data_IF_507531681106
#
_entry.id   IF_507531681106
#
_cell.length_a   1.000
_cell.length_b   1.000
_cell.length_c   1.000
_cell.angle_alpha   90.00
_cell.angle_beta   90.00
_cell.angle_gamma   90.00
#
_symmetry.space_group_name_H-M   'P 1'
#
loop_
_entity.id
_entity.type
_entity.pdbx_description
1 polymer ?
#
# COMPACT_ATOMS: atom_id res chain seq x y z
N UNK A 1 17.71 -7.19 -7.86
CA UNK A 1 16.97 -5.91 -7.04
C UNK A 1 17.61 -4.91 -6.62
N UNK A 2 18.51 -4.08 -6.72
CA UNK A 2 19.29 -2.74 -6.11
C UNK A 2 18.67 -2.79 -4.66
N UNK A 3 20.03 -3.29 -3.64
CA UNK A 3 19.14 -3.28 -2.15
C UNK A 3 19.79 -1.64 -1.92
N UNK A 4 19.90 -0.84 -2.60
CA UNK A 4 19.81 0.83 -2.02
C UNK A 4 18.50 1.99 -2.19
N UNK A 5 17.89 1.01 -2.76
CA UNK A 5 16.41 2.52 -3.27
C UNK A 5 15.19 2.17 -2.20
N UNK A 6 15.09 1.07 -1.37
CA UNK A 6 14.54 0.47 -0.24
C UNK A 6 14.26 0.91 1.04
N UNK A 7 13.42 1.78 1.22
CA UNK A 7 13.37 1.93 3.05
C UNK A 7 13.31 1.31 3.92
N UNK A 8 13.06 0.08 3.39
CA UNK A 8 12.64 -1.15 4.18
C UNK A 8 11.76 -0.89 5.75
N UNK A 9 10.71 -0.15 5.32
CA UNK A 9 10.08 0.98 6.35
C UNK A 9 9.11 -0.71 7.01
N UNK A 10 8.44 -1.48 6.64
CA UNK A 10 7.62 -2.57 7.02
C UNK A 10 8.49 -3.69 7.86
N UNK A 11 9.41 -4.04 7.56
CA UNK A 11 10.16 -5.06 8.33
C UNK A 11 11.22 -3.96 9.39
N UNK A 12 11.19 -2.76 9.81
CA UNK A 12 12.05 -2.12 10.47
C UNK A 12 10.25 -1.90 11.76
N UNK A 13 9.73 -1.51 11.08
CA UNK A 13 8.58 -1.42 12.15
C UNK A 13 8.47 -3.09 13.36
N UNK A 14 7.81 -3.83 11.91
CA UNK A 14 8.12 -5.64 12.87
C UNK A 14 9.52 -5.14 13.58
N UNK A 15 10.64 -5.06 13.39
CA UNK A 15 12.02 -5.59 14.23
C UNK A 15 11.61 -4.69 15.09
N UNK A 16 11.17 -3.22 15.03
CA UNK A 16 10.81 -2.11 16.31
C UNK A 16 10.04 -2.74 17.30
N UNK A 17 9.01 -3.47 16.60
CA UNK A 17 7.74 -3.72 17.72
C UNK A 17 7.73 -4.62 18.77
N UNK A 18 8.71 -5.67 18.09
CA UNK A 18 9.05 -6.74 18.21
C UNK A 18 10.19 -6.33 19.43
N UNK A 19 11.52 -5.60 19.42
CA UNK A 19 11.79 -5.02 20.44
C UNK A 19 11.31 -4.99 21.74
N UNK A 20 10.44 -3.72 21.37
CA UNK A 20 9.82 -2.85 22.26
C UNK A 20 8.96 -3.38 23.36
N UNK A 21 8.10 -4.44 22.61
CA UNK A 21 7.16 -5.77 23.79
C UNK A 21 7.84 -6.82 24.11
N UNK A 22 9.43 -7.35 23.68
CA UNK A 22 10.07 -8.02 24.44
C UNK A 22 10.70 -7.82 25.73
N UNK A 23 10.35 -8.33 26.85
CA UNK A 23 10.85 -7.70 28.46
C UNK A 23 12.67 -7.80 28.18
N UNK A 24 13.19 -7.76 27.47
CA UNK A 24 14.80 -7.34 27.41
C UNK A 24 15.16 -7.32 26.34
N UNK A 25 14.57 -6.40 25.29
CA UNK A 25 14.87 -5.65 24.42
C UNK A 25 15.65 -6.88 22.71
N UNK A 26 14.88 -7.66 23.33
CA UNK A 26 15.69 -9.21 22.72
C UNK A 26 15.11 -9.55 21.35
N UNK A 27 15.20 -9.79 20.19
CA UNK A 27 14.66 -10.10 19.22
C UNK A 27 15.16 -11.62 18.76
N UNK A 28 13.53 -12.54 18.68
CA UNK A 28 13.98 -13.95 18.46
C UNK A 28 13.82 -14.09 17.23
N UNK A 29 14.67 -15.54 16.81
CA UNK A 29 14.45 -15.60 15.36
C UNK A 29 13.31 -15.54 14.87
N UNK A 30 11.94 -16.21 15.05
CA UNK A 30 10.82 -15.67 14.67
C UNK A 30 10.48 -14.58 13.97
N UNK A 31 10.53 -13.72 15.48
CA UNK A 31 10.56 -12.03 14.71
C UNK A 31 11.23 -11.44 13.56
N UNK A 32 12.21 -12.36 13.79
CA UNK A 32 13.56 -11.61 12.36
C UNK A 32 12.72 -12.36 11.36
N UNK A 33 12.68 -13.66 11.42
CA UNK A 33 11.87 -14.50 10.20
C UNK A 33 10.14 -13.55 9.66
N UNK A 34 9.98 -13.00 10.63
CA UNK A 34 8.58 -12.31 10.22
C UNK A 34 8.58 -11.07 9.70
N UNK A 35 9.81 -10.27 10.20
CA UNK A 35 10.22 -9.47 9.37
C UNK A 35 10.49 -9.44 7.68
N UNK A 36 11.02 -10.52 7.50
CA UNK A 36 11.34 -11.02 6.46
C UNK A 36 10.23 -11.36 5.71
N UNK A 37 9.54 -12.22 6.09
CA UNK A 37 8.13 -13.13 5.67
C UNK A 37 7.27 -11.51 5.04
N UNK A 38 7.03 -9.82 5.65
CA UNK A 38 6.41 -9.27 5.80
C UNK A 38 7.27 -8.88 4.75
N UNK A 39 8.64 -8.84 4.04
CA UNK A 39 9.34 -7.93 3.32
C UNK A 39 8.80 -8.66 1.84
N UNK A 40 8.55 -10.10 1.99
CA UNK A 40 8.81 -10.96 0.64
C UNK A 40 6.86 -10.79 0.50
N UNK A 41 6.38 -10.42 1.29
CA UNK A 41 4.91 -10.64 0.98
C UNK A 41 4.87 -9.03 0.40
N UNK A 42 5.44 -8.40 0.65
CA UNK A 42 5.20 -6.87 0.21
C UNK A 42 6.02 -6.47 -1.48
N UNK A 43 7.19 -7.55 -1.61
CA UNK A 43 7.83 -7.26 -2.94
C UNK A 43 7.08 -8.15 -3.86
N UNK A 44 6.62 -9.33 -3.22
CA UNK A 44 5.44 -10.34 -4.55
C UNK A 44 4.69 -9.36 -4.83
N UNK A 45 3.69 -8.28 -3.67
CA UNK A 45 2.64 -7.58 -4.25
C UNK A 45 2.99 -6.16 -5.54
N UNK A 46 4.61 -5.72 -4.55
CA UNK A 46 5.00 -4.65 -5.83
C UNK A 46 4.84 -5.26 -7.56
N UNK A 47 5.76 -6.67 -7.53
CA UNK A 47 5.89 -7.08 -8.43
C UNK A 47 4.81 -7.51 -9.42
N UNK A 48 3.60 -8.06 -8.84
CA UNK A 48 2.39 -8.28 -9.60
C UNK A 48 1.51 -6.50 -10.08
N UNK A 49 1.73 -5.56 -8.91
CA UNK A 49 1.31 -4.30 -9.20
C UNK A 49 1.67 -3.79 -10.56
N UNK A 50 2.96 -3.87 -10.71
CA UNK A 50 4.38 -3.54 -11.74
C UNK A 50 3.55 -3.73 -13.02
N UNK A 51 3.15 -5.31 -13.29
CA UNK A 51 2.18 -5.84 -14.03
C UNK A 51 0.86 -5.35 -14.44
N UNK A 52 -0.13 -5.22 -13.25
CA UNK A 52 -1.01 -4.76 -13.45
C UNK A 52 -1.42 -3.17 -13.74
N UNK A 53 -0.31 -2.54 -13.50
CA UNK A 53 -0.31 -0.90 -13.85
C UNK A 53 0.79 -0.87 -15.07
N UNK A 54 0.88 -1.62 -15.67
CA UNK A 54 2.02 -1.56 -17.17
C UNK A 54 3.08 -0.47 -16.56
N UNK A 55 3.63 -0.88 -15.70
CA UNK A 55 4.25 0.11 -15.28
C UNK A 55 6.10 -0.34 -15.79
N UNK A 56 6.63 0.85 -16.70
CA UNK A 56 7.93 0.17 -17.26
C UNK A 56 9.53 0.25 -16.69
N UNK A 57 8.76 1.31 -15.06
CA UNK A 57 9.80 1.38 -14.40
C UNK A 57 9.49 1.61 -13.01
N UNK A 58 10.32 1.57 -12.07
CA UNK A 58 10.03 1.33 -10.67
C UNK A 58 11.40 1.99 -9.80
N UNK A 59 11.49 3.33 -9.36
CA UNK A 59 12.29 4.09 -8.63
C UNK A 59 13.51 3.84 -10.06
N UNK A 60 13.67 4.26 -11.32
CA UNK A 60 14.51 4.55 -12.05
C UNK A 60 15.19 3.25 -12.38
N UNK A 61 14.33 2.03 -12.05
CA UNK A 61 15.02 0.91 -12.57
C UNK A 61 14.03 0.00 -13.39
N UNK A 62 14.43 -0.54 -14.39
CA UNK A 62 13.04 -1.26 -15.20
C UNK A 62 12.10 -2.73 -14.12
N UNK A 63 11.21 -2.03 -14.61
CA UNK A 63 10.16 -3.59 -13.71
C UNK A 63 10.15 -4.40 -14.30
N UNK A 64 10.48 -5.87 -13.48
CA UNK A 64 10.17 -7.25 -13.96
C UNK A 64 9.75 -7.73 -15.28
N UNK A 65 8.69 -7.39 -15.74
CA UNK A 65 7.98 -7.34 -16.95
C UNK A 65 8.32 -6.56 -18.42
N UNK A 66 9.27 -5.62 -17.81
CA UNK A 66 9.70 -4.78 -18.73
C UNK A 66 11.17 -5.83 -18.98
N UNK A 67 11.72 -6.01 -18.18
CA UNK A 67 13.20 -6.79 -18.52
C UNK A 67 12.99 -7.83 -18.81
N UNK A 68 12.04 -8.79 -18.68
CA UNK A 68 12.11 -9.97 -18.87
C UNK A 68 10.54 -10.69 -19.71
N UNK A 69 9.31 -10.02 -19.33
CA UNK A 69 7.97 -10.40 -19.48
C UNK A 69 7.17 -10.18 -18.60
N UNK A 70 5.76 -9.99 -19.14
CA UNK A 70 4.53 -10.32 -18.36
C UNK A 70 4.71 -11.67 -17.25
N UNK A 71 5.09 -12.33 -18.53
CA UNK A 71 5.19 -14.26 -17.56
C UNK A 71 5.78 -14.72 -16.91
N UNK A 72 6.83 -14.05 -16.84
CA UNK A 72 8.26 -14.00 -15.60
C UNK A 72 7.85 -13.02 -14.62
N UNK A 73 7.21 -11.72 -14.92
CA UNK A 73 6.65 -11.00 -13.78
C UNK A 73 6.01 -12.11 -12.68
N UNK A 74 4.78 -12.41 -13.46
CA UNK A 74 3.40 -13.03 -12.16
C UNK A 74 4.35 -14.13 -12.00
N UNK A 75 5.10 -14.98 -12.56
CA UNK A 75 5.52 -15.73 -12.18
C UNK A 75 6.30 -16.21 -10.83
N UNK A 76 7.34 -14.73 -11.00
CA UNK A 76 8.01 -14.31 -10.01
C UNK A 76 7.31 -13.72 -8.63
N UNK A 77 6.28 -13.53 -8.19
CA UNK A 77 5.59 -12.90 -7.65
C UNK A 77 4.92 -13.75 -6.94
N UNK A 78 4.32 -14.79 -7.80
CA UNK A 78 3.84 -16.23 -7.15
C UNK A 78 4.94 -16.93 -6.24
N UNK A 79 6.01 -17.03 -6.89
CA UNK A 79 7.36 -17.71 -6.15
C UNK A 79 7.30 -17.02 -5.01
N UNK A 80 7.75 -15.81 -4.75
CA UNK A 80 7.69 -15.20 -3.37
C UNK A 80 6.51 -15.23 -2.55
N UNK A 81 5.58 -15.02 -2.87
CA UNK A 81 4.31 -15.48 -1.88
C UNK A 81 4.13 -16.94 -1.94
N UNK A 82 5.03 -17.72 -2.40
CA UNK A 82 5.27 -19.42 -2.07
C UNK A 82 5.88 -19.54 -1.14
N UNK A 83 7.38 -18.78 -1.32
CA UNK A 83 8.27 -18.71 0.01
C UNK A 83 7.74 -18.46 1.00
N UNK A 84 6.97 -16.95 1.02
CA UNK A 84 6.96 -16.43 2.05
C UNK A 84 5.39 -17.15 3.10
N UNK A 85 4.84 -18.15 2.30
CA UNK A 85 3.94 -19.06 2.67
C UNK A 85 4.42 -20.43 3.46
N UNK A 86 5.83 -20.41 2.77
CA UNK A 86 6.50 -21.62 3.22
C UNK A 86 7.27 -21.45 4.32
N UNK A 87 7.60 -20.17 4.62
CA UNK A 87 8.44 -19.88 5.81
C UNK A 87 7.20 -19.36 6.83
N UNK A 88 6.58 -18.90 6.79
CA UNK A 88 5.28 -18.54 7.72
C UNK A 88 4.73 -19.95 8.36
N UNK A 89 4.82 -21.15 7.53
CA UNK A 89 4.03 -22.18 8.47
C UNK A 89 5.07 -22.72 9.30
N UNK A 90 6.57 -22.36 8.87
CA UNK A 90 7.36 -23.01 9.39
C UNK A 90 8.03 -21.70 11.11
N UNK A 91 7.11 -20.70 11.13
CA UNK A 91 6.81 -20.23 12.24
C UNK A 91 6.24 -21.50 13.40
N UNK A 92 5.41 -22.16 12.97
CA UNK A 92 4.57 -23.09 14.26
C UNK A 92 3.79 -22.51 14.79
N UNK A 93 3.13 -21.20 14.27
CA UNK A 93 1.81 -20.82 15.05
C UNK A 93 1.05 -20.47 13.93
N UNK A 94 -0.26 -20.80 14.11
CA UNK A 94 -1.50 -20.89 13.31
C UNK A 94 -2.23 -19.60 13.36
N UNK A 95 -1.66 -18.73 14.26
CA UNK A 95 -2.85 -17.69 14.57
C UNK A 95 -1.58 -16.67 13.74
N UNK A 96 -0.22 -16.36 13.72
CA UNK A 96 0.76 -15.47 12.54
C UNK A 96 -0.08 -16.03 11.70
N UNK A 97 -0.03 -17.24 11.33
CA UNK A 97 -0.64 -18.42 9.78
C UNK A 97 -1.87 -17.52 8.95
N UNK A 98 -2.61 -17.29 9.89
CA UNK A 98 -4.19 -16.88 9.76
C UNK A 98 -3.87 -15.31 9.71
N UNK A 99 -3.27 -14.16 10.49
CA UNK A 99 -3.21 -13.13 9.76
C UNK A 99 -2.13 -12.57 8.61
N UNK A 100 -1.04 -13.31 8.14
CA UNK A 100 -0.55 -13.46 7.07
C UNK A 100 -1.24 -13.67 5.83
N UNK A 101 -1.99 -14.44 6.08
CA UNK A 101 -2.95 -15.30 4.99
C UNK A 101 -4.03 -14.22 4.80
N UNK A 102 -4.89 -14.00 5.33
CA UNK A 102 -6.05 -12.56 5.04
C UNK A 102 -5.02 -11.57 4.58
N UNK A 103 -3.99 -10.88 4.60
CA UNK A 103 -3.13 -10.15 4.46
C UNK A 103 -2.93 -9.91 2.73
N UNK A 104 -2.30 -11.79 2.59
CA UNK A 104 -2.35 -11.86 0.70
C UNK A 104 -3.89 -11.67 0.40
N UNK A 105 -4.94 -12.07 1.02
CA UNK A 105 -6.31 -12.20 0.56
C UNK A 105 -6.74 -10.29 0.41
N UNK A 106 -6.46 -9.55 1.66
CA UNK A 106 -6.86 -7.84 1.36
C UNK A 106 -6.37 -7.51 0.04
N UNK A 107 -4.55 -7.52 -0.11
CA UNK A 107 -3.65 -6.69 -1.19
C UNK A 107 -4.58 -7.39 -2.54
N UNK A 108 -5.03 -8.69 -2.78
CA UNK A 108 -6.12 -8.92 -3.82
C UNK A 108 -7.03 -8.52 -4.23
N UNK A 109 -7.38 -8.19 -2.98
CA UNK A 109 -9.31 -7.67 -2.75
C UNK A 109 -8.75 -5.94 -3.04
N UNK A 110 -7.87 -5.25 -2.14
CA UNK A 110 -7.39 -3.96 -2.55
C UNK A 110 -7.23 -3.44 -3.90
N UNK A 111 -6.35 -4.42 -4.76
CA UNK A 111 -6.26 -4.19 -6.43
C UNK A 111 -7.28 -4.38 -7.18
N UNK A 112 -8.02 -5.46 -6.68
CA UNK A 112 -9.76 -5.41 -7.36
C UNK A 112 -10.60 -4.34 -6.77
N UNK A 113 -10.49 -3.95 -6.03
CA UNK A 113 -11.64 -2.92 -5.80
C UNK A 113 -11.13 -1.59 -6.27
N UNK A 114 -9.82 -1.54 -6.75
CA UNK A 114 -8.79 -0.43 -6.67
C UNK A 114 -9.37 -0.29 -8.66
N UNK A 115 -9.35 -1.29 -9.59
CA UNK A 115 -9.15 -1.63 -10.91
C UNK A 115 -10.48 -1.11 -11.20
N UNK A 116 -11.76 -1.39 -9.98
CA UNK A 116 -13.36 -1.50 -10.49
C UNK A 116 -13.72 0.06 -10.19
N UNK A 117 -12.68 0.56 -9.56
CA UNK A 117 -13.71 1.89 -9.06
C UNK A 117 -12.67 3.24 -9.74
N UNK A 118 -12.22 2.99 -11.10
CA UNK A 118 -11.65 4.32 -11.59
C UNK A 118 -12.85 5.11 -12.37
N UNK A 119 -12.26 6.40 -11.87
CA UNK A 119 -13.15 7.42 -12.29
C UNK A 119 -14.28 7.10 -11.72
N UNK A 120 -14.60 6.69 -10.74
CA UNK A 120 -15.97 6.65 -9.93
C UNK A 120 -16.28 7.89 -8.97
N UNK A 121 -17.14 9.19 -9.26
CA UNK A 121 -16.68 10.17 -8.73
C UNK A 121 -18.29 9.95 -8.05
N UNK A 122 -18.87 8.90 -7.27
CA UNK A 122 -19.70 8.48 -6.53
C UNK A 122 -18.88 8.19 -5.43
N UNK A 123 -17.75 8.04 -5.89
CA UNK A 123 -16.65 7.02 -4.59
C UNK A 123 -17.06 8.01 -3.18
N UNK A 124 -17.17 6.83 -2.17
CA UNK A 124 -17.19 7.52 -0.68
C UNK A 124 -16.07 7.60 0.00
N UNK A 125 -15.85 8.23 0.88
CA UNK A 125 -14.53 8.04 1.49
C UNK A 125 -14.27 7.15 2.62
N UNK A 126 -15.48 6.31 2.77
CA UNK A 126 -15.42 5.13 3.69
C UNK A 126 -14.44 3.87 2.27
N UNK A 127 -15.07 4.05 1.27
CA UNK A 127 -14.71 2.96 0.69
C UNK A 127 -13.24 3.54 0.17
N UNK A 128 -12.44 4.46 -0.12
CA UNK A 128 -11.52 4.85 0.05
C UNK A 128 -10.37 4.64 1.14
N UNK A 129 -10.87 4.83 2.65
CA UNK A 129 -10.10 4.22 3.17
C UNK A 129 -9.77 2.50 3.42
N UNK A 130 -11.11 2.28 3.58
CA UNK A 130 -11.17 0.54 3.12
C UNK A 130 -10.41 0.32 2.25
N UNK A 131 -10.18 0.58 1.02
CA UNK A 131 -8.99 0.07 -0.40
C UNK A 131 -7.69 0.59 0.01
N UNK A 132 -7.58 1.87 0.73
CA UNK A 132 -6.60 1.91 1.25
C UNK A 132 -5.64 1.22 2.53
N UNK A 133 -6.99 0.74 3.27
CA UNK A 133 -6.42 -0.63 4.40
C UNK A 133 -6.01 -1.93 3.62
N UNK A 134 -6.76 -2.58 2.83
CA UNK A 134 -6.71 -3.84 1.98
C UNK A 134 -5.07 -3.75 1.21
N UNK A 135 -4.83 -2.06 0.64
CA UNK A 135 -3.38 -2.24 -0.47
C UNK A 135 -2.42 -1.65 0.63
N UNK A 136 -2.27 -1.33 1.92
CA UNK A 136 -1.44 -0.68 2.58
C UNK A 136 -1.60 -1.11 3.77
N UNK A 137 -2.87 -0.93 4.42
CA UNK A 137 -2.40 -0.88 5.94
C UNK A 137 -2.44 -1.91 6.81
N UNK A 138 -3.28 -3.05 5.63
CA UNK A 138 -3.39 -4.55 6.30
C UNK A 138 -2.09 -5.27 6.52
N UNK A 139 -1.09 -4.92 6.06
CA UNK A 139 0.15 -5.65 5.77
C UNK A 139 0.74 -5.10 7.33
N UNK A 140 0.81 -4.01 7.20
CA UNK A 140 1.53 -3.52 8.34
C UNK A 140 0.69 -3.57 10.15
N UNK A 141 -0.45 -3.65 9.87
CA UNK A 141 -1.65 -4.28 11.01
C UNK A 141 -1.53 -5.23 11.55
N UNK A 142 -1.78 -6.38 10.04
CA UNK A 142 -1.02 -7.53 10.44
C UNK A 142 0.02 -8.48 11.14
N UNK A 143 1.24 -7.68 10.72
CA UNK A 143 2.64 -7.97 11.08
C UNK A 143 2.93 -7.04 12.22
N UNK A 144 2.02 -6.51 12.70
CA UNK A 144 2.64 -5.96 14.19
C UNK A 144 1.90 -6.80 14.98
N UNK A 145 0.24 -6.75 14.62
CA UNK A 145 -0.67 -8.48 15.07
C UNK A 145 0.23 -9.38 15.89
N UNK A 146 1.02 -10.06 14.44
CA UNK A 146 1.55 -11.00 14.62
C UNK A 146 2.84 -11.27 15.61
N UNK A 147 3.59 -9.76 15.20
CA UNK A 147 4.50 -9.75 16.29
C UNK A 147 4.30 -10.09 18.12
N UNK A 148 3.40 -9.52 18.13
CA UNK A 148 2.49 -9.76 19.24
C UNK A 148 2.48 -11.15 19.79
N UNK A 149 1.72 -12.00 18.82
CA UNK A 149 1.37 -12.96 19.28
C UNK A 149 2.49 -14.09 19.47
N UNK A 150 3.74 -13.59 18.30
CA UNK A 150 4.92 -14.32 18.70
C UNK A 150 5.65 -13.86 20.09
N UNK A 151 5.11 -12.90 20.60
CA UNK A 151 5.48 -12.49 22.45
C UNK A 151 4.93 -13.02 23.23
N UNK A 152 3.40 -13.89 22.84
CA UNK A 152 2.99 -14.41 23.92
C UNK A 152 2.02 -12.97 24.56
N UNK A 153 1.63 -12.23 23.90
CA UNK A 153 0.50 -11.17 24.52
C UNK A 153 -0.69 -11.33 24.50
N UNK A 154 -1.06 -10.73 25.48
CA UNK A 154 -3.13 -10.80 25.87
C UNK A 154 -3.77 -10.18 24.69
N UNK A 155 -4.51 -10.52 24.21
CA UNK A 155 -5.78 -9.91 23.50
C UNK A 155 -5.80 -8.22 23.42
N UNK A 156 -6.05 -7.89 24.01
CA UNK A 156 -6.09 -6.07 24.56
C UNK A 156 -4.50 -5.70 23.97
N UNK A 157 -3.26 -6.21 24.35
CA UNK A 157 -1.91 -5.87 23.84
C UNK A 157 -1.92 -6.39 22.22
N UNK A 158 -2.65 -7.44 21.86
CA UNK A 158 -2.87 -7.54 20.29
C UNK A 158 -3.73 -6.69 19.35
N UNK A 159 -4.75 -6.58 20.11
CA UNK A 159 -5.20 -4.86 19.29
C UNK A 159 -4.66 -4.33 19.68
N UNK A 160 -4.16 -3.82 20.45
CA UNK A 160 -3.63 -2.50 20.44
C UNK A 160 -2.27 -1.82 19.27
N UNK A 161 -1.63 -3.00 19.08
CA UNK A 161 -0.43 -3.67 18.25
C UNK A 161 -1.16 -3.49 16.79
N UNK A 162 -2.43 -4.21 16.43
CA UNK A 162 -3.00 -3.85 15.31
C UNK A 162 -3.46 -2.68 14.97
N UNK A 163 -4.19 -2.09 15.70
CA UNK A 163 -4.85 -0.42 15.57
C UNK A 163 -3.65 0.27 15.52
N UNK A 164 -2.25 0.63 15.85
CA UNK A 164 -1.05 0.77 15.67
C UNK A 164 -0.78 0.52 14.31
N UNK A 165 -0.57 -0.49 13.98
CA UNK A 165 0.07 -0.88 12.67
C UNK A 165 -0.94 -0.28 11.49
N UNK A 166 -2.79 -0.61 11.88
CA UNK A 166 -3.39 -0.06 11.11
C UNK A 166 -3.54 1.61 10.56
N UNK A 167 -3.38 1.81 11.98
CA UNK A 167 -3.39 3.55 11.84
C UNK A 167 -2.24 3.94 11.09
N UNK A 168 -0.87 3.81 11.19
CA UNK A 168 0.67 4.13 10.60
C UNK A 168 0.38 3.82 9.07
N UNK A 169 -0.57 2.50 9.10
CA UNK A 169 -0.38 2.35 7.34
C UNK A 169 -1.36 3.47 6.93
N UNK A 170 -2.61 3.42 6.99
CA UNK A 170 -3.34 4.74 6.33
C UNK A 170 -2.99 5.96 6.39
N UNK A 171 -2.22 6.72 7.80
CA UNK A 171 -1.75 7.73 7.78
C UNK A 171 -0.69 7.22 6.47
N UNK A 172 0.54 6.46 6.44
CA UNK A 172 1.43 6.40 5.36
C UNK A 172 0.26 6.58 4.13
N UNK A 173 -0.58 6.12 3.79
CA UNK A 173 -1.15 6.06 2.32
C UNK A 173 -1.50 7.89 1.86
N UNK A 174 -2.20 8.76 3.22
CA UNK A 174 -2.81 9.36 3.32
C UNK A 174 -2.14 10.39 2.81
N UNK A 175 -0.81 10.35 3.39
CA UNK A 175 0.04 11.08 3.00
C UNK A 175 0.72 11.14 1.80
N UNK A 176 1.21 9.61 1.35
CA UNK A 176 1.65 9.31 -0.36
C UNK A 176 0.61 10.36 -1.01
N UNK A 177 -0.96 10.32 -0.97
CA UNK A 177 -1.58 10.25 -1.98
C UNK A 177 -1.57 11.93 -1.89
N UNK A 178 -1.51 12.69 -0.65
CA UNK A 178 -1.16 14.11 -0.30
C UNK A 178 0.31 15.12 -1.26
N UNK A 179 1.01 14.09 -1.09
CA UNK A 179 3.23 14.34 -1.68
C UNK A 179 2.19 13.66 -3.16
N UNK A 180 1.41 13.21 -3.99
CA UNK A 180 1.09 12.75 -5.53
C UNK A 180 0.97 14.29 -5.94
N UNK A 181 -0.16 15.21 -5.05
CA UNK A 181 -0.02 16.72 -5.98
C UNK A 181 0.70 17.02 -5.23
N UNK A 182 1.21 17.73 -4.24
CA UNK A 182 2.02 18.62 -3.55
C UNK A 182 3.50 18.39 -3.64
N UNK A 183 4.20 16.93 -4.64
CA UNK A 183 5.48 16.81 -4.36
C UNK A 183 6.15 17.29 -6.16
N UNK A 184 7.20 17.66 -6.49
CA UNK A 184 7.87 17.62 -7.85
C UNK A 184 8.27 16.11 -8.07
N UNK A 185 8.20 15.80 -9.39
CA UNK A 185 9.05 14.44 -10.29
C UNK A 185 10.10 13.94 -9.56
N UNK A 186 10.87 15.06 -9.20
CA UNK A 186 11.87 14.28 -8.76
C UNK A 186 12.38 13.68 -7.45
N UNK A 187 11.36 14.18 -6.47
CA UNK A 187 10.87 13.50 -5.20
C UNK A 187 10.06 12.56 -5.51
N UNK A 188 8.95 12.34 -6.37
CA UNK A 188 8.47 11.47 -6.32
C UNK A 188 8.75 10.49 -7.25
N UNK A 189 9.54 10.31 -7.92
CA UNK A 189 10.45 9.55 -8.95
C UNK A 189 8.94 8.64 -10.06
N UNK A 190 7.79 9.48 -10.54
CA UNK A 190 6.89 9.61 -11.13
C UNK A 190 6.72 10.90 -11.39
N UNK A 191 5.77 10.99 -12.35
CA UNK A 191 4.84 12.06 -12.62
C UNK A 191 4.04 12.62 -11.90
N UNK A 192 4.38 13.62 -11.62
CA UNK A 192 3.26 14.29 -10.05
C UNK A 192 1.26 14.24 -10.55
N UNK A 193 0.40 13.75 -9.96
CA UNK A 193 -0.84 13.57 -10.07
C UNK A 193 -1.18 12.34 -11.05
N UNK A 194 -0.35 11.57 -11.11
CA UNK A 194 -0.43 10.21 -11.78
C UNK A 194 -1.26 9.42 -11.40
N UNK A 195 -1.85 9.43 -10.16
CA UNK A 195 -2.93 8.75 -9.77
C UNK A 195 -4.34 9.04 -10.28
N UNK A 196 -4.70 10.79 -10.06
CA UNK A 196 -5.73 10.90 -10.93
C UNK A 196 -5.93 10.56 -12.18
N UNK A 197 -4.71 11.22 -13.35
CA UNK A 197 -4.47 10.89 -14.62
C UNK A 197 -5.16 8.86 -14.86
N UNK A 198 -4.51 8.39 -13.84
CA UNK A 198 -4.86 6.75 -13.84
C UNK A 198 -5.95 6.54 -13.31
N UNK A 199 -7.22 7.60 -13.36
CA UNK A 199 -8.66 7.59 -13.04
C UNK A 199 -9.02 7.07 -11.34
N UNK A 200 -7.94 7.01 -10.38
CA UNK A 200 -7.87 6.70 -8.99
C UNK A 200 -7.81 7.98 -8.21
N UNK A 201 -9.18 7.95 -7.80
CA UNK A 201 -9.49 9.27 -6.97
C UNK A 201 -9.28 8.71 -5.62
N UNK A 202 -7.93 9.93 -5.10
CA UNK A 202 -7.19 9.55 -3.71
C UNK A 202 -8.19 11.00 -3.08
N UNK A 203 -7.45 10.41 -1.31
CA UNK A 203 -8.33 11.54 -0.66
C UNK A 203 -8.73 12.92 -1.51
N UNK A 204 -7.22 13.65 -1.62
CA UNK A 204 -7.62 15.06 -2.07
C UNK A 204 -8.56 15.22 -2.80
N UNK A 205 -8.49 14.45 -3.93
CA UNK A 205 -9.50 14.65 -5.04
C UNK A 205 -11.20 14.57 -4.26
N UNK A 206 -11.03 13.27 -3.25
CA UNK A 206 -12.64 13.32 -2.78
C UNK A 206 -12.98 14.10 -2.20
N UNK A 207 -12.35 15.00 -1.88
CA UNK A 207 -12.72 16.18 -0.75
C UNK A 207 -12.82 17.32 -1.43
N UNK A 208 -12.18 17.45 -2.48
CA UNK A 208 -12.56 18.47 -3.95
C UNK A 208 -13.80 18.32 -4.21
N UNK A 209 -14.16 16.84 -4.81
CA UNK A 209 -15.23 16.64 -5.18
C UNK A 209 -16.77 17.25 -4.37
N UNK A 210 -16.57 17.17 -3.00
CA UNK A 210 -17.76 17.48 -1.80
C UNK A 210 -17.87 19.02 -2.17
N UNK A 211 -16.81 19.98 -2.32
CA UNK A 211 -16.75 20.87 -2.30
C UNK A 211 -17.21 21.33 -4.08
N UNK A 212 -16.73 20.48 -5.48
CA UNK A 212 -16.47 21.19 -6.76
C UNK A 212 -17.30 20.43 -7.35
N UNK A 213 -19.08 20.74 -7.51
CA UNK A 213 -19.46 19.72 -8.35
C UNK A 213 -19.21 19.66 -10.29
N UNK A 214 -18.15 20.57 -10.32
CA UNK A 214 -17.66 20.79 -11.75
C UNK A 214 -16.29 19.22 -12.12
N UNK A 215 -15.70 19.57 -10.72
CA UNK A 215 -14.70 18.50 -10.63
C UNK A 215 -15.45 17.00 -11.20
N UNK A 216 -16.55 16.52 -10.67
CA UNK A 216 -17.23 15.14 -11.05
C UNK A 216 -17.42 14.97 -12.54
N UNK A 217 -18.16 16.02 -13.25
CA UNK A 217 -18.28 15.72 -14.89
C UNK A 217 -16.79 15.60 -15.42
N UNK A 218 -15.72 15.97 -15.03
CA UNK A 218 -14.75 15.91 -15.72
C UNK A 218 -13.76 14.28 -15.27
N UNK A 219 -14.20 14.36 -14.25
CA UNK A 219 -13.97 13.15 -13.86
C UNK A 219 -14.90 11.56 -14.52
N UNK A 220 -15.97 12.10 -14.61
CA UNK A 220 -17.13 11.18 -15.37
C UNK A 220 -16.96 11.29 -16.85
N UNK A 221 -16.29 11.97 -17.24
CA UNK A 221 -15.60 11.48 -18.79
C UNK A 221 -14.25 11.43 -18.92
N UNK A 222 -13.93 10.95 -18.11
CA UNK A 222 -12.27 9.91 -17.78
C UNK A 222 -11.21 11.09 -18.28
N UNK A 223 -11.39 12.45 -17.96
CA UNK A 223 -10.54 12.96 -18.33
C UNK A 223 -9.68 13.01 -20.17
N UNK A 224 -10.75 13.17 -20.64
CA UNK A 224 -10.83 12.49 -21.81
C UNK A 224 -10.13 13.90 -22.53
N UNK A 225 -10.18 15.17 -22.56
CA UNK A 225 -10.38 16.27 -23.04
C UNK A 225 -8.75 16.99 -22.65
N UNK A 226 -8.03 17.31 -23.70
CA UNK A 226 -6.66 17.69 -23.26
C UNK A 226 -6.11 18.83 -22.01
N UNK A 227 -7.17 19.45 -21.70
CA UNK A 227 -6.98 20.41 -20.61
C UNK A 227 -7.94 19.90 -19.91
N UNK A 228 -8.31 18.85 -19.51
CA UNK A 228 -9.41 18.16 -18.24
C UNK A 228 -8.65 18.06 -17.24
N UNK A 229 -7.24 17.47 -17.29
CA UNK A 229 -6.25 17.32 -15.92
C UNK A 229 -5.89 18.38 -15.49
N UNK A 230 -5.75 19.98 -16.38
CA UNK A 230 -5.22 20.68 -15.89
C UNK A 230 -6.15 21.64 -14.84
N UNK A 231 -7.48 21.04 -15.79
CA UNK A 231 -9.14 21.89 -15.15
C UNK A 231 -9.26 21.21 -13.64
N UNK A 232 -9.34 19.88 -13.50
CA UNK A 232 -9.17 19.38 -12.51
C UNK A 232 -8.43 19.95 -11.38
N UNK A 233 -7.04 20.35 -12.12
CA UNK A 233 -5.93 20.49 -10.85
C UNK A 233 -6.27 22.14 -10.19
N UNK A 234 -6.70 23.07 -11.00
CA UNK A 234 -7.09 24.17 -10.42
C UNK A 234 -8.42 24.07 -9.76
N UNK A 235 -9.30 23.43 -10.08
CA UNK A 235 -10.28 23.16 -9.24
C UNK A 235 -10.26 22.86 -8.03
N UNK A 236 -9.01 22.02 -7.35
CA UNK A 236 -8.44 21.17 -6.36
C UNK A 236 -7.82 22.62 -5.56
N UNK A 237 -7.00 23.16 -6.21
CA UNK A 237 -6.08 24.33 -5.80
C UNK A 237 -7.05 25.45 -5.08
N UNK A 238 -7.95 26.21 -5.61
CA UNK A 238 -8.59 27.14 -4.91
C UNK A 238 -9.72 26.27 -3.84
N UNK A 239 -10.05 24.56 -3.23
CA UNK A 239 -10.24 24.32 -2.03
C UNK A 239 -9.45 24.21 -1.28
N UNK A 240 -7.98 24.32 -1.42
CA UNK A 240 -6.71 24.05 -0.52
C UNK A 240 -6.37 25.31 0.05
N UNK A 241 -6.28 26.83 -0.74
CA UNK A 241 -6.09 28.12 0.05
C UNK A 241 -7.41 28.47 0.77
N UNK A 242 -8.47 27.93 0.87
CA UNK A 242 -9.78 27.80 2.03
C UNK A 242 -9.44 27.56 3.40
N UNK A 243 -8.73 26.71 3.48
CA UNK A 243 -8.09 26.01 4.37
C UNK A 243 -6.94 26.89 5.19
#
# INVERSE_FOLDING_TARGET
CSSDSGKRLRPGIVLLISKAISPKFILTSKHKRLAEITEMIHTASLVHDDVVDEASTRRGVDTVHSRFNTRVAVLAGDFLFAQASWHLANLDNVNVVKLLSRVIMDLAEGEIKQNLNRFDSAQSFSKYINKSYCKTASLIANSSKAAGVLSGLNDENLTSLYDFGKNIGLAFQVVDDILDFTGNDKQLGKPAVSDLASGYLTAPVLYALEENKKLSVLINRELAEKDDLDDALRSEEHTSELQ
#
